data_IF_239595412648
#
_entry.id   IF_239595412648
#
_cell.length_a   1.000
_cell.length_b   1.000
_cell.length_c   1.000
_cell.angle_alpha   90.00
_cell.angle_beta   90.00
_cell.angle_gamma   90.00
#
_symmetry.space_group_name_H-M   'P 1'
#
loop_
_entity.id
_entity.type
_entity.pdbx_description
1 polymer ?
#
# COMPACT_ATOMS: atom_id res chain seq x y z
N UNK A 1 -42.28 -17.18 -0.77
CA UNK A 1 -42.00 -16.22 0.34
C UNK A 1 -40.69 -16.07 1.33
N UNK A 2 -40.29 -17.23 2.06
CA UNK A 2 -39.18 -17.10 3.02
C UNK A 2 -38.28 -17.31 1.94
N UNK A 3 -38.23 -18.15 1.13
CA UNK A 3 -36.55 -18.49 0.21
C UNK A 3 -36.55 -17.24 -0.37
N UNK A 4 -37.77 -16.76 -0.72
CA UNK A 4 -37.22 -15.16 -1.88
C UNK A 4 -36.95 -14.72 -1.08
N UNK A 5 -37.36 -13.96 -0.30
CA UNK A 5 -36.93 -12.70 0.70
C UNK A 5 -35.30 -13.33 1.49
N UNK A 6 -35.11 -14.40 1.47
CA UNK A 6 -33.44 -14.58 1.96
C UNK A 6 -32.52 -14.67 0.83
N UNK A 7 -33.27 -14.98 -0.99
CA UNK A 7 -32.32 -14.55 -2.16
C UNK A 7 -32.15 -13.20 -2.28
N UNK A 8 -33.09 -12.39 -1.93
CA UNK A 8 -33.17 -11.05 -2.13
C UNK A 8 -32.08 -10.30 -1.19
N UNK A 9 -31.85 -10.80 -0.20
CA UNK A 9 -31.19 -10.31 1.18
C UNK A 9 -29.71 -10.48 0.60
N UNK A 10 -29.49 -11.74 0.08
CA UNK A 10 -28.29 -12.51 -0.12
C UNK A 10 -27.80 -11.61 -1.53
N UNK A 11 -28.50 -11.25 -2.60
CA UNK A 11 -28.23 -10.85 -3.94
C UNK A 11 -28.04 -9.06 -3.63
N UNK A 12 -28.56 -8.36 -2.27
CA UNK A 12 -28.18 -6.89 -2.43
C UNK A 12 -27.03 -6.90 -1.11
N UNK A 13 -26.84 -7.63 -0.27
CA UNK A 13 -25.46 -7.85 0.39
C UNK A 13 -23.80 -8.03 -0.51
N UNK A 14 -24.40 -8.78 -1.77
CA UNK A 14 -23.03 -9.25 -2.29
C UNK A 14 -23.14 -7.81 -3.45
N UNK A 15 -24.13 -7.19 -4.03
CA UNK A 15 -24.05 -5.75 -4.50
C UNK A 15 -23.26 -5.05 -3.72
N UNK A 16 -23.41 -5.11 -2.55
CA UNK A 16 -23.29 -4.10 -1.38
C UNK A 16 -21.25 -3.93 -1.59
N UNK A 17 -21.02 -5.56 -1.28
CA UNK A 17 -19.92 -5.81 -0.90
C UNK A 17 -19.13 -5.47 -2.30
N UNK A 18 -19.76 -5.67 -3.13
CA UNK A 18 -18.95 -5.38 -4.87
C UNK A 18 -18.58 -3.82 -4.88
N UNK A 19 -19.95 -2.90 -4.44
CA UNK A 19 -19.24 -1.32 -4.47
C UNK A 19 -18.46 -1.30 -3.42
N UNK A 20 -18.36 -1.56 -2.56
CA UNK A 20 -17.45 -1.54 -1.02
C UNK A 20 -15.69 -1.87 -1.19
N UNK A 21 -16.09 -2.76 -2.22
CA UNK A 21 -14.42 -3.05 -2.62
C UNK A 21 -13.99 -2.52 -3.70
N UNK A 22 -15.19 -2.43 -4.57
CA UNK A 22 -14.22 -1.18 -5.76
C UNK A 22 -14.38 -0.07 -5.06
N UNK A 23 -14.77 0.44 -3.75
CA UNK A 23 -14.33 2.07 -3.60
C UNK A 23 -13.00 1.94 -3.38
N UNK A 24 -12.93 0.68 -2.40
CA UNK A 24 -11.40 0.73 -1.63
C UNK A 24 -10.34 0.50 -3.00
N UNK A 25 -10.48 -0.48 -3.64
CA UNK A 25 -9.62 -0.41 -4.47
C UNK A 25 -9.44 1.15 -5.59
N UNK A 26 -10.70 1.65 -5.82
CA UNK A 26 -10.32 3.12 -6.43
C UNK A 26 -9.56 3.89 -5.39
N UNK A 27 -9.83 3.98 -4.17
CA UNK A 27 -9.11 4.89 -3.15
C UNK A 27 -7.70 4.17 -2.92
N UNK A 28 -7.72 3.34 -2.60
CA UNK A 28 -6.26 2.91 -2.80
C UNK A 28 -4.88 3.13 -4.19
N UNK A 29 -5.66 3.00 -5.46
CA UNK A 29 -5.37 3.72 -6.76
C UNK A 29 -4.80 4.80 -6.55
N UNK A 30 -5.71 6.12 -6.17
CA UNK A 30 -5.89 7.67 -5.90
C UNK A 30 -4.57 7.72 -5.03
N UNK A 31 -4.39 7.07 -3.81
CA UNK A 31 -3.37 7.62 -2.81
C UNK A 31 -2.25 7.18 -2.88
N UNK A 32 -1.94 5.91 -3.87
CA UNK A 32 -0.67 5.53 -4.36
C UNK A 32 -0.26 6.48 -5.58
N UNK A 33 -1.15 6.77 -6.75
CA UNK A 33 -0.90 7.50 -7.62
C UNK A 33 -0.63 9.40 -6.67
N UNK A 34 -1.06 9.31 -5.93
CA UNK A 34 -0.60 10.88 -5.47
C UNK A 34 0.30 11.02 -4.82
N UNK A 35 0.46 9.41 -3.62
CA UNK A 35 1.94 9.89 -3.08
C UNK A 35 3.40 9.69 -4.23
N UNK A 36 3.21 8.67 -5.38
CA UNK A 36 4.24 8.80 -6.31
C UNK A 36 4.48 10.62 -6.90
N UNK A 37 3.62 10.77 -7.53
CA UNK A 37 3.27 12.58 -7.91
C UNK A 37 4.10 13.34 -6.26
N UNK A 38 3.30 13.11 -5.30
CA UNK A 38 3.99 14.33 -4.34
C UNK A 38 5.60 13.85 -4.38
N UNK A 39 6.35 12.29 -3.99
CA UNK A 39 7.27 11.72 -3.49
C UNK A 39 7.82 12.45 -4.85
N UNK A 40 7.61 12.28 -6.47
CA UNK A 40 8.48 12.61 -7.52
C UNK A 40 9.87 11.79 -7.45
N UNK A 41 10.85 12.57 -7.95
CA UNK A 41 12.35 11.81 -7.62
C UNK A 41 12.94 11.33 -6.39
N UNK A 42 12.42 11.62 -5.58
CA UNK A 42 12.67 10.73 -3.96
C UNK A 42 12.47 9.59 -4.10
N UNK A 43 11.59 8.85 -4.85
CA UNK A 43 11.10 7.37 -4.99
C UNK A 43 12.72 6.46 -5.71
N UNK A 44 13.10 5.97 -5.37
CA UNK A 44 13.96 5.37 -5.61
C UNK A 44 13.37 4.07 -7.24
N UNK A 45 14.03 4.30 -8.67
CA UNK A 45 13.29 3.99 -9.74
C UNK A 45 12.49 2.39 -9.44
N UNK A 46 13.62 1.48 -8.48
CA UNK A 46 13.13 0.10 -8.63
C UNK A 46 11.93 -0.13 -7.76
N UNK A 47 11.72 0.96 -6.78
CA UNK A 47 10.75 0.98 -5.94
C UNK A 47 8.92 1.44 -6.55
N UNK A 48 9.33 2.29 -7.42
CA UNK A 48 8.64 2.79 -8.42
C UNK A 48 7.77 1.98 -9.31
N UNK A 49 9.21 0.97 -10.36
CA UNK A 49 8.68 -0.02 -10.94
C UNK A 49 7.75 -1.25 -10.36
N UNK A 50 8.40 -1.74 -9.20
CA UNK A 50 7.34 -2.51 -8.23
C UNK A 50 5.71 -2.25 -8.05
N UNK A 51 5.03 -0.87 -7.79
CA UNK A 51 4.32 -0.82 -7.90
C UNK A 51 3.67 -0.16 -8.90
N UNK A 52 4.06 0.48 -10.11
CA UNK A 52 3.34 0.54 -10.83
C UNK A 52 2.68 -0.42 -11.97
N UNK A 53 3.57 -1.88 -11.94
CA UNK A 53 2.64 -3.09 -12.12
C UNK A 53 1.39 -3.52 -11.73
N UNK A 54 1.52 -3.82 -10.25
CA UNK A 54 0.61 -3.63 -9.53
C UNK A 54 -0.85 -2.48 -9.48
N UNK A 55 -0.65 -1.31 -9.58
CA UNK A 55 -1.37 -0.12 -9.51
C UNK A 55 -2.40 -0.37 -11.35
N UNK A 56 -1.66 -1.07 -12.11
CA UNK A 56 -2.07 -1.21 -13.77
C UNK A 56 -3.08 -2.40 -13.49
N UNK A 57 -2.48 -3.29 -12.86
CA UNK A 57 -3.69 -4.70 -12.63
C UNK A 57 -4.81 -4.20 -11.94
N UNK A 58 -4.50 -3.37 -10.58
CA UNK A 58 -5.83 -3.08 -9.79
C UNK A 58 -6.69 -1.93 -10.66
N UNK A 59 -6.39 -1.64 -11.46
CA UNK A 59 -6.95 -0.11 -12.29
C UNK A 59 -7.79 -1.51 -13.26
N UNK A 60 -7.08 -2.55 -14.34
CA UNK A 60 -7.87 -3.26 -14.79
C UNK A 60 -8.62 -4.21 -14.45
N UNK A 61 -8.68 -4.77 -13.16
CA UNK A 61 -9.45 -5.54 -12.40
C UNK A 61 -10.93 -4.52 -12.14
N UNK A 62 -10.48 -3.50 -11.83
CA UNK A 62 -11.69 -2.37 -11.07
C UNK A 62 -12.10 -2.28 -12.27
N UNK A 63 -11.97 -2.29 -13.97
CA UNK A 63 -13.33 -2.07 -15.12
C UNK A 63 -13.59 -3.27 -15.15
N UNK A 64 -13.03 -4.28 -14.96
CA UNK A 64 -13.95 -5.94 -14.88
C UNK A 64 -15.19 -5.92 -13.58
N UNK A 65 -15.75 -7.43 -13.51
CA UNK A 65 -17.02 -7.94 -12.43
C UNK A 65 -16.11 -9.10 -12.09
N UNK A 66 -14.88 -8.90 -11.80
CA UNK A 66 -14.46 -10.51 -10.97
C UNK A 66 -14.14 -9.29 -9.74
N UNK A 67 -14.80 -9.50 -8.79
CA UNK A 67 -14.55 -9.01 -7.04
C UNK A 67 -13.70 -10.05 -6.66
N UNK A 68 -13.10 -10.88 -6.93
CA UNK A 68 -11.61 -11.48 -6.26
C UNK A 68 -11.08 -11.53 -6.86
N UNK A 69 -10.71 -10.94 -8.77
CA UNK A 69 -9.45 -10.42 -8.93
C UNK A 69 -9.17 -9.45 -8.60
N UNK A 70 -10.27 -8.49 -8.11
CA UNK A 70 -10.31 -6.93 -7.51
C UNK A 70 -9.79 -7.29 -6.11
N UNK A 71 -10.07 -7.98 -5.03
CA UNK A 71 -9.27 -8.20 -3.79
C UNK A 71 -7.90 -8.57 -4.19
N UNK A 72 -7.30 -9.70 -4.78
CA UNK A 72 -6.81 -10.02 -4.63
C UNK A 72 -5.18 -8.41 -5.13
N UNK A 73 -5.94 -8.19 -6.58
CA UNK A 73 -5.27 -6.31 -6.76
C UNK A 73 -4.91 -5.85 -6.05
N UNK A 74 -6.02 -5.70 -5.03
CA UNK A 74 -5.86 -4.45 -3.99
C UNK A 74 -4.68 -5.11 -2.76
N UNK A 75 -4.48 -6.16 -2.21
CA UNK A 75 -3.45 -6.69 -1.53
C UNK A 75 -2.47 -6.46 -2.18
N UNK A 76 -1.99 -7.17 -3.47
CA UNK A 76 -1.02 -6.82 -4.50
C UNK A 76 -0.48 -5.56 -4.15
N UNK A 77 -1.38 -4.29 -4.42
CA UNK A 77 -0.54 -3.15 -4.54
C UNK A 77 -0.43 -2.40 -2.92
N UNK A 78 -1.24 -3.25 -1.88
CA UNK A 78 -1.06 -2.87 -0.43
C UNK A 78 0.21 -3.03 -0.42
N UNK A 79 0.29 -4.24 -0.50
CA UNK A 79 2.14 -4.41 0.23
C UNK A 79 3.11 -3.95 -0.69
N UNK A 80 2.81 -3.59 -1.87
CA UNK A 80 3.89 -2.70 -2.94
C UNK A 80 3.93 -1.66 -2.12
N UNK A 81 2.83 -0.96 -1.97
CA UNK A 81 2.61 0.87 -1.50
C UNK A 81 3.67 0.49 0.08
N UNK A 82 3.35 -0.46 0.53
CA UNK A 82 4.30 -0.43 1.85
C UNK A 82 6.00 -0.51 1.49
N UNK A 83 5.91 -1.46 0.64
CA UNK A 83 7.31 -1.38 0.03
C UNK A 83 8.17 -0.14 -0.17
N UNK A 84 7.22 0.87 -1.53
CA UNK A 84 7.37 1.79 -1.40
C UNK A 84 7.60 2.99 -0.35
N UNK A 85 6.79 2.85 0.47
CA UNK A 85 6.65 3.90 1.34
C UNK A 85 8.03 3.43 2.57
N UNK A 86 8.67 2.25 2.74
CA UNK A 86 9.86 1.63 3.51
C UNK A 86 11.08 2.40 2.62
N UNK A 87 11.09 1.98 0.79
CA UNK A 87 12.16 2.45 0.18
C UNK A 87 12.22 3.92 -0.10
N UNK A 88 11.43 4.77 0.45
CA UNK A 88 11.38 6.38 0.46
C UNK A 88 11.96 6.80 1.81
N UNK A 89 11.30 6.28 2.93
CA UNK A 89 12.01 6.49 4.37
C UNK A 89 13.37 6.09 4.41
N UNK A 90 14.02 4.87 3.79
CA UNK A 90 15.30 4.44 4.04
C UNK A 90 16.19 5.55 2.90
N UNK A 91 15.78 6.27 1.77
CA UNK A 91 16.84 7.11 0.90
C UNK A 91 16.63 8.52 1.57
N UNK A 92 15.68 9.06 2.07
CA UNK A 92 15.77 10.14 3.26
C UNK A 92 16.93 10.01 4.57
N UNK A 93 16.44 8.88 5.01
CA UNK A 93 17.74 8.55 6.22
C UNK A 93 18.97 8.81 5.48
N UNK A 94 19.59 8.10 4.00
CA UNK A 94 20.51 8.33 3.66
C UNK A 94 21.27 9.60 3.47
N UNK A 95 19.61 10.44 2.48
CA UNK A 95 20.48 11.73 2.54
C UNK A 95 20.49 12.55 3.65
N UNK A 96 20.12 12.31 4.93
CA UNK A 96 20.37 13.43 6.15
C UNK A 96 21.76 13.18 6.63
N UNK A 97 22.02 11.57 6.21
CA UNK A 97 23.32 11.38 6.67
C UNK A 97 24.63 11.80 5.72
N UNK A 98 24.63 12.71 4.46
CA UNK A 98 25.61 12.47 3.78
C UNK A 98 25.52 14.27 3.82
N UNK A 99 25.32 15.12 4.48
CA UNK A 99 25.33 16.34 5.18
C UNK A 99 25.71 16.72 6.20
N UNK A 100 26.55 15.81 6.82
CA UNK A 100 27.64 16.28 7.62
C UNK A 100 29.26 16.40 7.46
N UNK A 101 29.87 17.52 7.46
CA UNK A 101 31.27 17.68 6.61
C UNK A 101 31.77 16.80 7.46
N UNK A 102 32.75 15.93 7.01
CA UNK A 102 33.81 15.19 7.68
C UNK A 102 34.55 15.81 9.42
N UNK A 103 34.09 14.54 10.39
CA UNK A 103 34.32 14.82 11.42
C UNK A 103 34.25 13.44 12.43
N UNK A 104 35.33 12.46 12.59
CA UNK A 104 35.47 12.10 13.76
C UNK A 104 34.29 11.63 14.71
N UNK A 105 33.44 10.73 15.23
CA UNK A 105 33.78 9.53 15.82
C UNK A 105 32.64 8.87 15.59
N UNK A 106 32.38 7.82 15.87
CA UNK A 106 31.78 6.01 16.00
C UNK A 106 30.66 6.65 17.40
N UNK A 107 29.41 6.41 16.14
CA UNK A 107 27.81 6.36 17.33
C UNK A 107 26.96 5.74 16.35
N UNK A 108 27.04 4.29 15.67
CA UNK A 108 26.18 3.80 15.45
C UNK A 108 25.50 3.06 17.50
N UNK A 109 24.27 3.77 17.92
CA UNK A 109 23.71 3.38 18.71
C UNK A 109 22.22 3.38 18.49
N UNK A 110 21.94 2.09 17.87
CA UNK A 110 20.61 1.64 17.26
C UNK A 110 20.36 1.04 18.16
N UNK A 111 20.31 -0.30 19.39
CA UNK A 111 19.88 -1.06 20.29
C UNK A 111 18.67 -0.49 21.06
N UNK A 112 17.79 -0.24 19.92
CA UNK A 112 16.22 0.45 21.04
C UNK A 112 16.02 -1.14 20.34
N UNK A 113 15.68 -2.28 21.68
CA UNK A 113 15.11 -3.16 21.89
C UNK A 113 14.25 -3.27 23.39
N UNK A 114 13.55 -2.73 23.96
CA UNK A 114 12.49 -2.44 25.28
C UNK A 114 12.46 -3.94 24.97
N UNK A 115 12.27 -4.88 25.52
CA UNK A 115 11.47 -6.09 25.77
C UNK A 115 11.47 -6.02 27.31
N UNK A 116 10.33 -5.58 28.01
CA UNK A 116 9.61 -5.86 28.81
C UNK A 116 9.59 -7.07 29.64
N UNK A 117 9.55 -6.58 31.19
CA UNK A 117 9.10 -7.77 32.41
C UNK A 117 10.11 -9.14 32.79
N UNK A 118 10.04 -8.60 34.28
CA UNK A 118 10.18 -9.40 35.21
C UNK A 118 10.65 -8.77 36.36
N UNK A 119 9.83 -8.09 37.58
CA UNK A 119 10.13 -8.74 38.75
C UNK A 119 8.57 -8.41 39.47
#
# INVERSE_FOLDING_TARGET
>A
MMADAESHAEEDRQRREEAEVRNQAESLVFQTEKFLEESGDKVPADAKANVDEPLAELKAAIAGENIEAIKAAVEKVATASQALGAALYANTQNEAGEAAPAGEDDVVDAEIVDENEKV
#
